data_IF_052957566184
#
_entry.id   IF_052957566184
#
_cell.length_a   1.000
_cell.length_b   1.000
_cell.length_c   1.000
_cell.angle_alpha   90.00
_cell.angle_beta   90.00
_cell.angle_gamma   90.00
#
_symmetry.space_group_name_H-M   'P 1'
#
loop_
_entity.id
_entity.type
_entity.pdbx_description
1 polymer ?
#
# COMPACT_ATOMS: atom_id res chain seq x y z
N UNK A 1 11.28 56.87 5.05
CA UNK A 1 12.09 55.65 4.64
C UNK A 1 11.19 54.39 4.96
N UNK A 2 11.30 53.62 3.78
CA UNK A 2 10.72 51.88 3.94
C UNK A 2 10.98 51.10 4.84
N UNK A 3 10.45 50.52 6.05
CA UNK A 3 10.73 49.48 6.28
C UNK A 3 10.38 48.17 5.67
N UNK A 4 11.01 47.60 5.22
CA UNK A 4 11.19 46.06 4.67
C UNK A 4 11.22 45.09 5.79
N UNK A 5 10.01 44.57 6.14
CA UNK A 5 9.64 43.52 7.16
C UNK A 5 10.52 42.14 6.11
N UNK A 6 11.21 41.63 5.95
CA UNK A 6 11.45 40.31 5.93
C UNK A 6 11.02 38.71 6.76
N UNK A 7 10.06 38.77 6.57
CA UNK A 7 9.32 37.07 6.89
C UNK A 7 10.42 36.21 6.65
N UNK A 8 11.18 35.42 7.51
CA UNK A 8 11.49 34.34 7.10
C UNK A 8 11.04 33.23 7.87
N UNK A 9 10.66 33.18 6.41
CA UNK A 9 9.58 31.04 6.48
C UNK A 9 10.41 30.37 7.18
N UNK A 10 10.33 29.79 8.05
CA UNK A 10 10.59 28.94 9.18
C UNK A 10 9.99 27.35 7.88
N UNK A 11 10.98 26.96 7.33
CA UNK A 11 10.88 25.54 6.42
C UNK A 11 10.55 24.81 7.82
N UNK A 12 9.64 24.15 8.47
CA UNK A 12 9.56 23.01 9.36
C UNK A 12 9.49 22.07 8.50
N UNK A 13 10.44 21.14 7.94
CA UNK A 13 10.70 20.03 7.22
C UNK A 13 9.61 19.38 7.70
N UNK A 14 8.51 18.98 6.72
CA UNK A 14 7.38 18.13 7.27
C UNK A 14 8.34 16.79 7.00
N UNK A 15 8.29 16.04 8.49
CA UNK A 15 8.23 14.32 8.29
C UNK A 15 7.59 14.17 6.80
N UNK A 16 8.15 13.31 6.06
CA UNK A 16 7.35 12.59 5.02
C UNK A 16 6.21 11.86 5.43
N UNK A 17 5.13 12.23 5.81
CA UNK A 17 4.04 11.11 5.98
C UNK A 17 4.48 9.90 5.64
N UNK A 18 4.74 8.87 6.33
CA UNK A 18 4.95 7.67 5.74
C UNK A 18 3.41 6.50 5.85
N UNK A 19 2.77 6.87 4.93
CA UNK A 19 1.32 6.23 4.21
C UNK A 19 1.97 4.64 4.15
N UNK A 20 1.41 4.01 4.26
CA UNK A 20 1.70 2.30 3.42
C UNK A 20 0.31 1.83 3.10
N UNK A 21 0.18 1.27 1.96
CA UNK A 21 -0.40 0.64 1.50
C UNK A 21 -0.10 -0.98 0.92
N UNK A 22 -1.08 -1.92 1.49
CA UNK A 22 -0.91 -3.32 1.09
C UNK A 22 -1.41 -3.74 0.10
N UNK A 23 -0.76 -4.06 -1.24
CA UNK A 23 -1.73 -5.15 -1.82
C UNK A 23 -1.92 -6.59 -1.73
N UNK A 24 -3.30 -6.85 -1.88
CA UNK A 24 -3.83 -8.30 -0.50
C UNK A 24 -4.04 -8.77 -1.52
N UNK A 25 -4.24 -10.18 -1.15
CA UNK A 25 -5.16 -11.17 -1.54
C UNK A 25 -5.94 -11.99 -0.03
N UNK A 26 -6.97 -12.20 -0.13
CA UNK A 26 -7.26 -12.82 1.62
C UNK A 26 -8.42 -13.84 0.99
N UNK A 27 -8.55 -14.51 1.66
CA UNK A 27 -9.12 -15.45 1.77
C UNK A 27 -9.88 -16.03 3.27
N UNK A 28 -11.28 -16.92 2.56
CA UNK A 28 -12.16 -17.26 3.66
C UNK A 28 -12.95 -18.31 3.25
N UNK A 29 -12.21 -19.92 3.78
CA UNK A 29 -12.67 -20.63 3.33
C UNK A 29 -12.85 -21.03 1.62
N UNK A 30 -13.94 -21.12 0.48
CA UNK A 30 -13.26 -21.00 -0.56
C UNK A 30 -13.60 -19.59 -1.17
N UNK A 31 -13.88 -18.77 -0.75
CA UNK A 31 -13.81 -17.26 -0.74
C UNK A 31 -12.89 -16.51 -0.80
N UNK A 32 -12.57 -16.06 -1.86
CA UNK A 32 -11.16 -15.14 -1.83
C UNK A 32 -11.28 -13.37 -2.80
N UNK A 33 -10.63 -12.73 -2.32
CA UNK A 33 -10.79 -11.64 -3.18
C UNK A 33 -9.11 -10.83 -2.90
N UNK A 34 -9.03 -10.05 -3.59
CA UNK A 34 -7.62 -8.50 -3.74
C UNK A 34 -8.27 -7.69 -3.10
N UNK A 35 -7.64 -6.64 -2.67
CA UNK A 35 -7.81 -5.78 -1.76
C UNK A 35 -6.69 -4.42 -2.31
N UNK A 36 -7.23 -3.55 -1.25
CA UNK A 36 -5.98 -2.38 -1.05
C UNK A 36 -6.18 -2.01 0.22
N UNK A 37 -5.31 -2.19 1.42
CA UNK A 37 -5.24 -1.92 2.67
C UNK A 37 -4.69 -0.58 2.85
N UNK A 38 -4.93 0.65 3.20
CA UNK A 38 -4.11 1.81 3.56
C UNK A 38 -4.13 1.72 5.23
N UNK A 39 -2.86 2.33 5.49
CA UNK A 39 -2.78 2.40 6.68
C UNK A 39 -1.67 3.96 6.98
N UNK A 40 -2.42 5.02 7.60
CA UNK A 40 -1.99 6.38 7.39
C UNK A 40 -0.42 6.37 8.02
N UNK A 41 -0.02 7.74 8.35
CA UNK A 41 1.13 7.96 8.46
C UNK A 41 1.19 7.74 10.28
N UNK A 42 2.38 6.73 10.68
CA UNK A 42 2.61 6.28 11.87
C UNK A 42 1.66 4.97 12.11
N UNK A 43 0.89 4.69 11.63
CA UNK A 43 -0.03 3.69 12.05
C UNK A 43 0.87 2.36 11.21
N UNK A 44 1.34 1.54 11.98
CA UNK A 44 2.28 0.34 11.62
C UNK A 44 1.01 -1.02 11.41
N UNK A 45 1.51 -1.76 10.50
CA UNK A 45 0.83 -3.04 10.11
C UNK A 45 1.13 -4.10 11.40
N UNK A 46 1.91 -3.87 12.05
CA UNK A 46 2.08 -4.78 13.55
C UNK A 46 0.82 -5.43 14.49
N UNK A 47 1.12 -6.54 14.79
CA UNK A 47 0.42 -7.35 15.08
C UNK A 47 -0.97 -7.97 14.99
N UNK A 48 -1.11 -7.65 13.90
CA UNK A 48 -2.59 -7.83 12.88
C UNK A 48 -3.20 -6.39 13.44
N UNK A 49 -2.30 -5.30 13.39
CA UNK A 49 -3.47 -4.48 13.49
C UNK A 49 -4.21 -4.12 11.80
N UNK A 50 -5.94 -3.70 12.58
CA UNK A 50 -6.47 -3.10 11.01
C UNK A 50 -5.88 -2.18 10.37
N UNK A 51 -6.45 -2.17 8.84
CA UNK A 51 -5.78 -0.35 8.16
C UNK A 51 -7.01 0.08 8.58
N UNK A 52 -7.21 1.58 8.46
CA UNK A 52 -7.57 2.65 8.04
C UNK A 52 -8.69 2.82 7.43
N UNK A 53 -8.19 2.52 6.02
CA UNK A 53 -9.05 2.33 4.99
C UNK A 53 -8.57 0.83 4.44
N UNK A 54 -9.77 0.16 3.91
CA UNK A 54 -10.43 -0.88 2.59
C UNK A 54 -10.57 -0.76 1.60
N UNK A 55 -10.45 -1.37 0.73
CA UNK A 55 -11.14 -1.34 -0.51
C UNK A 55 -11.11 -2.73 -1.38
N UNK A 56 -12.38 -3.92 -1.30
CA UNK A 56 -11.65 -4.94 -2.49
C UNK A 56 -11.75 -3.99 -3.73
N UNK A 57 -11.17 -4.77 -4.04
CA UNK A 57 -10.35 -4.81 -5.74
C UNK A 57 -11.24 -5.01 -7.08
N UNK A 58 -11.32 -6.73 -6.32
CA UNK A 58 -12.15 -7.78 -7.10
C UNK A 58 -12.55 -8.63 -5.97
N UNK A 59 -13.70 -9.18 -5.54
CA UNK A 59 -14.69 -10.03 -4.59
C UNK A 59 -14.43 -11.48 -6.07
N UNK A 60 -14.47 -12.49 -5.32
CA UNK A 60 -14.45 -13.73 -6.25
C UNK A 60 -13.79 -14.22 -6.62
N UNK A 61 -12.57 -13.66 -7.09
CA UNK A 61 -11.34 -13.88 -7.73
C UNK A 61 -9.83 -13.02 -7.26
N UNK A 62 -9.21 -13.83 -7.14
CA UNK A 62 -7.67 -12.77 -6.85
C UNK A 62 -7.58 -12.17 -8.23
N UNK A 63 -7.37 -10.41 -8.14
CA UNK A 63 -6.88 -9.99 -9.09
C UNK A 63 -5.34 -10.50 -9.27
N UNK A 64 -5.09 -10.30 -10.96
CA UNK A 64 -3.67 -10.18 -11.41
C UNK A 64 -2.86 -8.79 -10.85
N UNK A 65 -2.03 -9.00 -10.36
CA UNK A 65 -1.18 -7.62 -10.13
C UNK A 65 -0.53 -6.95 -10.91
N UNK A 66 0.68 -7.89 -11.52
CA UNK A 66 1.49 -7.73 -12.16
C UNK A 66 1.29 -7.75 -13.83
N UNK A 67 1.97 -6.10 -14.41
CA UNK A 67 2.29 -6.29 -15.67
C UNK A 67 1.00 -5.37 -15.96
N UNK A 68 -0.22 -5.59 -15.48
CA UNK A 68 -1.42 -3.84 -15.40
C UNK A 68 -1.30 -3.10 -14.27
N UNK A 69 -2.15 -1.51 -14.68
CA UNK A 69 -2.31 -1.18 -13.58
C UNK A 69 -3.59 -1.38 -12.97
N UNK A 70 -3.40 -1.29 -11.54
CA UNK A 70 -4.89 -1.73 -10.47
C UNK A 70 -5.30 -0.36 -9.94
N UNK A 71 -5.99 -0.40 -9.73
CA UNK A 71 -7.24 0.74 -9.14
C UNK A 71 -7.68 0.78 -8.24
N UNK A 72 -7.33 0.43 -6.74
CA UNK A 72 -8.67 1.00 -5.83
C UNK A 72 -9.37 2.06 -5.60
N UNK A 73 -10.01 2.80 -4.94
CA UNK A 73 -10.98 3.83 -4.53
C UNK A 73 -11.16 3.86 -3.07
N UNK A 74 -10.36 4.22 -2.37
CA UNK A 74 -10.89 4.35 -0.83
C UNK A 74 -12.11 4.85 -0.23
N UNK A 75 -12.70 4.57 0.88
CA UNK A 75 -13.96 5.37 1.28
C UNK A 75 -13.60 6.92 1.57
N UNK A 76 -12.38 7.28 1.48
CA UNK A 76 -12.21 8.54 1.44
C UNK A 76 -12.54 9.39 0.45
N UNK A 77 -12.93 8.35 -1.09
CA UNK A 77 -12.77 8.97 -1.94
C UNK A 77 -11.42 8.85 -2.50
N UNK A 78 -10.12 9.01 -2.02
CA UNK A 78 -8.96 8.98 -2.88
C UNK A 78 -8.79 7.67 -3.62
N UNK A 79 -8.05 7.50 -5.05
CA UNK A 79 -7.75 6.55 -5.18
C UNK A 79 -5.93 6.09 -5.20
N UNK A 80 -5.94 4.35 -5.36
CA UNK A 80 -4.46 4.12 -5.43
C UNK A 80 -4.41 3.65 -6.56
N UNK A 81 -3.46 4.14 -7.31
CA UNK A 81 -3.11 2.76 -8.79
C UNK A 81 -1.81 2.32 -8.46
N UNK A 82 -2.01 0.97 -8.59
CA UNK A 82 -0.71 0.29 -8.83
C UNK A 82 -0.38 -0.06 -9.70
N UNK A 83 1.19 -0.04 -10.19
CA UNK A 83 1.65 -0.26 -11.24
C UNK A 83 3.41 -1.15 -10.85
N UNK A 84 2.42 -3.19 -10.97
CA UNK A 84 3.40 -3.73 -10.33
C UNK A 84 3.85 -4.17 -12.06
N UNK A 85 5.62 -4.57 -11.97
CA UNK A 85 6.15 -4.96 -12.64
C UNK A 85 5.94 -6.52 -13.46
N UNK A 86 5.32 -6.46 -14.30
CA UNK A 86 5.17 -8.31 -14.93
C UNK A 86 6.28 -9.12 -14.72
N UNK A 87 7.16 -8.83 -14.44
CA UNK A 87 8.52 -10.33 -13.77
C UNK A 87 8.56 -9.89 -12.17
N UNK A 88 7.58 -9.29 -11.55
CA UNK A 88 7.55 -9.02 -9.81
C UNK A 88 7.61 -10.47 -9.48
N UNK A 89 6.52 -11.24 -9.73
CA UNK A 89 5.93 -12.82 -9.55
C UNK A 89 7.34 -13.63 -8.98
N UNK A 90 8.49 -13.04 -9.94
CA UNK A 90 9.39 -14.22 -9.87
C UNK A 90 10.75 -13.58 -9.50
N UNK A 91 10.69 -12.12 -8.71
CA UNK A 91 11.51 -11.59 -8.18
C UNK A 91 12.07 -12.50 -6.75
N UNK A 92 12.97 -11.73 -5.88
CA UNK A 92 13.01 -12.18 -4.54
C UNK A 92 12.33 -10.98 -3.67
N UNK A 93 12.04 -12.31 -2.33
CA UNK A 93 11.06 -11.44 -1.83
C UNK A 93 11.70 -9.79 -0.75
N UNK A 94 11.56 -9.03 -0.65
CA UNK A 94 11.24 -7.52 -0.78
C UNK A 94 12.24 -6.99 -1.38
N UNK A 95 12.17 -7.57 -2.77
CA UNK A 95 13.13 -6.23 -3.47
C UNK A 95 12.24 -5.79 -4.48
N UNK A 96 12.15 -4.30 -5.26
CA UNK A 96 11.34 -3.67 -5.40
C UNK A 96 10.81 -4.26 -6.61
N UNK A 97 9.45 -4.27 -6.79
CA UNK A 97 8.65 -4.82 -8.00
C UNK A 97 7.80 -3.87 -8.88
N UNK A 98 8.01 -2.20 -8.48
CA UNK A 98 6.63 -1.74 -9.44
C UNK A 98 6.54 -0.18 -8.95
N UNK A 99 5.91 0.64 -8.69
CA UNK A 99 5.35 1.83 -8.62
C UNK A 99 3.53 1.94 -8.25
N UNK A 100 3.76 2.98 -7.43
CA UNK A 100 1.71 3.07 -7.24
C UNK A 100 1.73 4.44 -7.14
N UNK A 101 0.46 5.39 -7.49
CA UNK A 101 0.26 6.53 -7.12
C UNK A 101 -1.32 6.90 -6.54
N UNK A 102 -1.45 8.10 -5.64
CA UNK A 102 -2.89 8.42 -5.60
C UNK A 102 -3.07 9.69 -6.16
N UNK A 103 -1.85 10.10 -6.84
CA UNK A 103 -2.42 11.57 -7.43
C UNK A 103 -1.84 12.47 -6.69
N UNK A 104 -1.16 12.24 -5.37
CA UNK A 104 -0.76 13.33 -4.59
C UNK A 104 0.81 12.96 -4.27
N UNK A 105 1.18 11.62 -4.14
CA UNK A 105 2.54 10.96 -3.75
C UNK A 105 2.78 9.89 -4.86
N UNK A 106 4.05 9.24 -4.94
CA UNK A 106 4.58 8.33 -5.66
C UNK A 106 5.11 7.62 -4.84
N UNK A 107 4.98 6.16 -4.85
CA UNK A 107 4.94 4.98 -4.10
C UNK A 107 6.31 4.17 -4.96
N UNK A 108 7.05 3.47 -4.24
CA UNK A 108 7.75 2.10 -4.42
C UNK A 108 6.88 1.14 -3.92
N UNK A 109 6.52 0.09 -4.68
CA UNK A 109 6.37 -0.73 -4.10
C UNK A 109 7.10 -2.42 -4.50
N UNK A 110 7.11 -3.26 -3.01
CA UNK A 110 8.36 -4.15 -3.37
C UNK A 110 7.45 -5.35 -2.80
N UNK A 111 8.46 -6.76 -3.29
CA UNK A 111 7.05 -7.71 -3.03
C UNK A 111 6.94 -7.92 -1.54
N UNK A 112 6.11 -8.64 -1.50
CA UNK A 112 5.45 -9.23 0.01
C UNK A 112 5.51 -10.30 0.47
N UNK A 113 7.08 -11.11 0.85
CA UNK A 113 7.22 -12.09 1.20
C UNK A 113 8.04 -11.66 2.92
N UNK A 114 7.44 -12.85 3.90
CA UNK A 114 8.15 -13.43 4.85
C UNK A 114 8.82 -13.66 5.12
N UNK A 115 9.64 -14.51 6.14
CA UNK A 115 10.82 -15.15 6.34
C UNK A 115 11.38 -16.56 5.63
N UNK A 116 9.99 -17.28 5.22
CA UNK A 116 9.71 -18.52 4.64
C UNK A 116 9.57 -18.48 3.31
N UNK A 117 9.35 -17.37 2.94
CA UNK A 117 9.49 -16.72 1.38
C UNK A 117 8.19 -16.85 0.75
N UNK A 118 7.39 -17.10 1.40
CA UNK A 118 6.07 -17.03 1.08
C UNK A 118 4.93 -15.59 1.89
N UNK A 119 4.30 -14.91 1.12
CA UNK A 119 2.86 -13.96 1.37
C UNK A 119 2.72 -13.81 2.69
N UNK A 120 3.32 -12.83 3.85
CA UNK A 120 2.75 -13.03 4.77
C UNK A 120 1.47 -12.52 5.66
N UNK A 121 0.70 -12.63 6.61
CA UNK A 121 -0.80 -12.24 6.85
C UNK A 121 -0.51 -11.16 7.44
N UNK A 122 -1.14 -10.22 6.93
CA UNK A 122 -1.25 -8.97 7.41
C UNK A 122 -1.80 -8.61 8.57
N UNK A 123 -3.61 -9.17 8.41
CA UNK A 123 -4.20 -9.44 9.68
C UNK A 123 -5.49 -10.56 9.23
N UNK A 124 -5.98 -10.84 10.12
CA UNK A 124 -7.21 -11.35 10.56
C UNK A 124 -8.57 -11.03 10.49
N UNK A 125 -9.75 -11.10 10.15
CA UNK A 125 -10.78 -10.44 10.55
C UNK A 125 -12.15 -11.53 9.88
N UNK A 126 -12.82 -11.52 11.13
CA UNK A 126 -14.21 -12.64 10.77
C UNK A 126 -14.10 -13.72 9.81
N UNK A 127 -12.93 -14.54 10.18
CA UNK A 127 -12.92 -15.64 9.60
C UNK A 127 -12.15 -15.38 8.00
N UNK A 128 -11.34 -14.21 7.69
CA UNK A 128 -10.92 -13.39 6.45
C UNK A 128 -8.87 -14.17 6.97
N UNK A 129 -8.16 -14.43 6.33
CA UNK A 129 -7.32 -14.30 6.01
C UNK A 129 -6.47 -13.54 4.78
N UNK A 130 -5.82 -12.25 5.82
CA UNK A 130 -5.44 -11.33 4.48
C UNK A 130 -4.20 -10.76 4.46
N UNK A 131 -3.49 -12.07 3.22
CA UNK A 131 -2.03 -11.90 2.65
C UNK A 131 -1.75 -10.73 2.07
N UNK A 132 -0.22 -10.41 2.74
CA UNK A 132 0.77 -9.13 1.84
C UNK A 132 1.29 -9.88 0.45
N UNK A 133 0.70 -9.79 -0.53
CA UNK A 133 1.90 -9.68 -1.91
C UNK A 133 2.56 -8.42 -2.42
N UNK A 134 1.99 -7.78 -2.05
CA UNK A 134 3.47 -6.05 -2.43
C UNK A 134 2.70 -5.36 -1.15
N UNK A 135 3.74 -4.79 -0.99
CA UNK A 135 3.96 -3.71 0.01
C UNK A 135 4.61 -1.77 -0.36
N UNK A 136 3.91 -1.21 -0.45
CA UNK A 136 4.09 0.19 -1.39
C UNK A 136 4.27 1.58 -0.50
N UNK A 137 5.47 2.15 -0.09
CA UNK A 137 5.82 3.37 0.64
C UNK A 137 6.34 4.78 -0.09
N UNK A 138 5.41 5.82 0.05
CA UNK A 138 5.99 6.76 -0.08
C UNK A 138 7.30 7.11 -0.53
N UNK A 139 7.80 7.57 -1.92
CA UNK A 139 9.37 8.19 -1.81
C UNK A 139 9.10 9.62 -2.88
N UNK A 140 9.28 10.93 -1.51
CA UNK A 140 10.00 11.54 -1.95
C UNK A 140 11.13 12.02 -1.42
#
# INVERSE_FOLDING_TARGET
MKIASFLTSALVGAAAARDTIYLVNSSKGNEVSSGMAYYGDGHESTGGSRPDDYVDVVHGSNVHWEGQPVKGTFGSGVSFTSNIFADAGGKQGNSWSGTGTNGFHTYNCYKGTGPSGKPWVLYTVDGWTVNVIYWCWPFN
#
